data_IF_405032851983
#
_entry.id   IF_405032851983
#
_cell.length_a   1.000
_cell.length_b   1.000
_cell.length_c   1.000
_cell.angle_alpha   90.00
_cell.angle_beta   90.00
_cell.angle_gamma   90.00
#
_symmetry.space_group_name_H-M   'P 1'
#
loop_
_entity.id
_entity.type
_entity.pdbx_description
1 polymer ?
#
# COMPACT_ATOMS: atom_id res chain seq x y z
N UNK A 1 25.86 -1.36 23.83
CA UNK A 1 25.18 -0.28 22.83
C UNK A 1 23.96 -0.85 22.12
N UNK A 2 23.02 -0.33 22.53
CA UNK A 2 22.01 -0.85 22.08
C UNK A 2 21.19 -0.43 20.90
N UNK A 3 21.66 -0.95 19.81
CA UNK A 3 21.05 -0.34 18.40
C UNK A 3 19.78 -0.49 18.03
N UNK A 4 19.62 0.69 17.62
CA UNK A 4 18.38 1.09 18.12
C UNK A 4 17.27 0.29 17.24
N UNK A 5 15.88 -0.16 18.13
CA UNK A 5 14.59 -0.67 17.21
C UNK A 5 13.70 0.74 17.21
N UNK A 6 14.29 1.29 16.30
CA UNK A 6 13.75 2.74 16.32
C UNK A 6 14.12 3.29 14.46
N UNK A 7 13.18 2.21 13.50
CA UNK A 7 13.00 2.33 11.68
C UNK A 7 12.62 1.34 11.33
N UNK A 8 11.68 0.37 11.85
CA UNK A 8 10.77 0.13 11.08
C UNK A 8 9.20 0.04 11.03
N UNK A 9 8.98 0.96 11.69
CA UNK A 9 7.21 1.55 11.29
C UNK A 9 6.82 2.07 9.55
N UNK A 10 6.88 0.73 9.36
CA UNK A 10 5.89 1.69 7.40
C UNK A 10 4.92 2.19 7.77
N UNK A 11 4.86 3.57 7.24
CA UNK A 11 4.36 4.68 7.34
C UNK A 11 2.36 4.30 6.84
N UNK A 12 2.48 3.11 6.43
CA UNK A 12 1.38 2.58 6.58
C UNK A 12 0.60 1.06 6.87
N UNK A 13 1.02 0.92 7.76
CA UNK A 13 0.96 -0.73 8.98
C UNK A 13 -0.58 -1.01 8.93
N UNK A 14 -0.86 -2.06 8.42
CA UNK A 14 -2.52 -2.39 8.45
C UNK A 14 -2.92 -2.71 9.48
N UNK A 15 -1.95 -3.24 10.28
CA UNK A 15 -2.55 -3.25 12.10
C UNK A 15 -2.91 -2.19 12.82
N UNK A 16 -2.49 -1.16 12.16
CA UNK A 16 -3.08 0.62 13.10
C UNK A 16 -4.30 0.84 12.61
N UNK A 17 -4.89 0.49 11.13
CA UNK A 17 -5.61 1.22 10.43
C UNK A 17 -7.09 0.55 11.35
N UNK A 18 -8.23 1.51 11.81
CA UNK A 18 -9.24 1.55 12.59
C UNK A 18 -10.25 0.42 11.83
N UNK A 19 -11.09 -0.18 12.78
CA UNK A 19 -11.64 -1.80 12.30
C UNK A 19 -12.59 -1.21 11.29
N UNK A 20 -13.34 0.04 11.34
CA UNK A 20 -14.02 1.09 10.49
C UNK A 20 -13.50 1.92 9.88
N UNK A 21 -12.98 1.59 8.58
CA UNK A 21 -12.30 2.64 7.55
C UNK A 21 -13.36 3.53 6.92
N UNK A 22 -13.56 4.89 7.08
CA UNK A 22 -14.10 5.60 6.51
C UNK A 22 -13.25 6.23 5.19
N UNK A 23 -14.26 7.01 4.07
CA UNK A 23 -13.68 7.45 2.90
C UNK A 23 -11.92 8.40 2.73
N UNK A 24 -12.38 8.99 4.05
CA UNK A 24 -11.29 9.90 4.25
C UNK A 24 -9.99 8.87 4.46
N UNK A 25 -9.80 8.31 5.60
CA UNK A 25 -9.17 7.19 5.66
C UNK A 25 -8.64 5.91 4.38
N UNK A 26 -9.20 5.84 3.56
CA UNK A 26 -9.46 5.11 2.54
C UNK A 26 -8.62 5.91 1.46
N UNK A 27 -8.46 7.26 1.49
CA UNK A 27 -8.25 8.12 0.59
C UNK A 27 -6.26 8.52 1.08
N UNK A 28 -6.17 8.43 2.43
CA UNK A 28 -4.68 9.02 2.81
C UNK A 28 -3.80 7.66 2.50
N UNK A 29 -4.95 6.16 2.73
CA UNK A 29 -4.01 5.09 3.23
C UNK A 29 -3.48 4.41 1.61
N UNK A 30 -4.56 4.78 1.00
CA UNK A 30 -4.39 4.74 -0.67
C UNK A 30 -3.34 5.46 -1.31
N UNK A 31 -2.92 6.96 -1.20
CA UNK A 31 -2.53 8.13 -1.12
C UNK A 31 -1.01 7.55 -0.77
N UNK A 32 -1.00 7.09 0.18
CA UNK A 32 0.65 6.33 0.76
C UNK A 32 0.75 4.98 0.37
N UNK A 33 -0.03 4.42 -0.28
CA UNK A 33 0.06 3.04 -0.95
C UNK A 33 1.05 1.53 -0.40
N UNK A 34 0.95 0.31 -0.77
CA UNK A 34 1.56 -0.69 -0.19
C UNK A 34 2.99 -0.84 0.47
N UNK A 35 3.24 -0.54 1.68
CA UNK A 35 5.25 -0.42 1.73
C UNK A 35 5.11 -1.92 2.02
N UNK A 36 6.13 -2.17 1.31
CA UNK A 36 6.85 -3.48 1.33
C UNK A 36 8.58 -2.87 1.80
N UNK A 37 8.86 -3.83 2.82
CA UNK A 37 10.06 -3.74 3.10
C UNK A 37 11.11 -4.34 2.37
N UNK A 38 11.52 -3.83 1.29
CA UNK A 38 12.42 -4.67 0.50
C UNK A 38 14.12 -4.79 1.94
N UNK A 39 13.93 -5.94 2.08
CA UNK A 39 14.94 -6.41 3.04
C UNK A 39 16.23 -6.87 2.36
N UNK A 40 16.99 -6.42 2.12
CA UNK A 40 18.89 -6.77 0.94
C UNK A 40 19.04 -7.96 2.48
N UNK A 41 18.51 -8.25 3.67
CA UNK A 41 18.79 -8.99 4.86
C UNK A 41 17.64 -10.31 4.98
N UNK A 42 17.81 -11.13 4.47
CA UNK A 42 17.45 -12.71 4.70
C UNK A 42 17.04 -12.89 6.19
N UNK A 43 18.00 -12.50 6.86
CA UNK A 43 18.44 -12.96 8.81
C UNK A 43 17.16 -12.47 9.05
N UNK A 44 16.42 -10.92 8.42
CA UNK A 44 15.12 -10.45 9.58
C UNK A 44 13.82 -11.14 9.72
N UNK A 45 13.60 -12.01 8.65
CA UNK A 45 12.28 -12.57 9.24
C UNK A 45 12.57 -13.99 10.18
N UNK A 46 11.60 -13.55 11.03
CA UNK A 46 11.65 -14.69 12.16
C UNK A 46 11.15 -15.92 11.71
N UNK A 47 11.20 -16.96 12.28
CA UNK A 47 11.39 -19.00 12.21
C UNK A 47 10.48 -18.49 13.15
N UNK A 48 9.18 -19.43 12.88
CA UNK A 48 8.22 -19.90 14.05
C UNK A 48 8.57 -20.99 14.19
N UNK A 49 8.03 -21.48 15.44
CA UNK A 49 8.27 -22.89 15.90
C UNK A 49 8.16 -24.39 14.97
N UNK A 50 8.20 -24.25 14.39
CA UNK A 50 7.82 -25.13 13.05
C UNK A 50 8.71 -25.30 12.00
N UNK A 51 10.13 -23.84 12.75
CA UNK A 51 11.44 -23.76 11.53
C UNK A 51 10.88 -22.81 9.90
N UNK A 52 9.43 -22.60 10.09
CA UNK A 52 9.35 -22.13 8.76
C UNK A 52 9.24 -20.34 8.82
N UNK A 53 9.74 -19.99 7.84
CA UNK A 53 9.53 -18.06 7.84
C UNK A 53 8.51 -18.04 6.36
N UNK A 54 8.66 -16.50 6.91
CA UNK A 54 8.04 -16.01 5.15
C UNK A 54 9.53 -16.00 4.39
N UNK A 55 9.10 -15.82 3.12
CA UNK A 55 9.62 -15.73 1.88
C UNK A 55 9.28 -14.78 0.61
N UNK A 56 10.17 -13.80 0.41
CA UNK A 56 9.82 -13.12 -1.10
C UNK A 56 9.70 -14.16 -2.16
N UNK A 57 9.52 -15.19 -2.28
CA UNK A 57 9.39 -15.75 -3.21
C UNK A 57 7.74 -16.14 -2.95
N UNK A 58 6.50 -15.71 -2.18
CA UNK A 58 5.50 -15.31 -2.04
C UNK A 58 5.16 -13.94 -2.61
N UNK A 59 5.79 -13.29 -2.65
CA UNK A 59 5.73 -11.34 -3.28
C UNK A 59 5.12 -11.68 -4.52
N UNK A 60 5.56 -13.15 -5.58
CA UNK A 60 5.76 -13.20 -6.90
C UNK A 60 4.56 -14.28 -7.30
N UNK A 61 4.32 -13.96 -8.10
CA UNK A 61 3.01 -14.94 -9.24
C UNK A 61 3.91 -16.29 -10.71
N UNK A 62 3.97 -17.23 -10.50
CA UNK A 62 4.81 -17.44 -11.40
C UNK A 62 3.42 -17.81 -12.53
N UNK A 63 4.00 -17.56 -13.38
CA UNK A 63 2.77 -17.91 -14.96
C UNK A 63 2.84 -19.10 -15.36
N UNK A 64 2.31 -19.53 -16.21
CA UNK A 64 2.61 -20.66 -17.32
C UNK A 64 3.62 -20.48 -18.20
N UNK A 65 4.00 -19.60 -18.59
CA UNK A 65 5.04 -19.10 -19.50
C UNK A 65 6.42 -18.54 -18.51
N UNK A 66 6.66 -18.92 -17.45
CA UNK A 66 7.93 -18.84 -16.16
C UNK A 66 7.76 -17.61 -16.52
N UNK A 67 6.97 -16.41 -16.85
CA UNK A 67 6.84 -14.87 -16.09
C UNK A 67 6.57 -14.64 -14.61
N UNK A 68 7.15 -14.15 -14.46
CA UNK A 68 6.98 -13.46 -12.89
C UNK A 68 6.19 -12.33 -12.78
N UNK A 69 4.92 -12.72 -12.03
CA UNK A 69 4.12 -11.37 -11.71
C UNK A 69 4.07 -11.07 -10.33
N UNK A 70 4.09 -9.99 -10.75
CA UNK A 70 4.15 -9.33 -8.60
C UNK A 70 3.02 -9.08 -8.34
N UNK A 71 2.48 -9.56 -6.95
CA UNK A 71 1.31 -9.46 -6.61
C UNK A 71 1.33 -8.06 -5.44
N UNK A 72 1.78 -7.17 -6.62
CA UNK A 72 1.48 -5.44 -5.75
C UNK A 72 0.37 -5.59 -4.41
N UNK A 73 -0.65 -5.75 -4.44
CA UNK A 73 -1.83 -5.95 -3.20
C UNK A 73 -1.35 -6.54 -1.95
N UNK A 74 -0.05 -7.14 -1.81
CA UNK A 74 0.16 -8.56 -0.99
C UNK A 74 1.39 -7.22 0.13
N UNK A 75 1.30 -7.26 1.39
CA UNK A 75 2.19 -6.77 2.55
C UNK A 75 2.76 -7.77 3.43
N UNK A 76 3.94 -7.90 3.73
CA UNK A 76 4.42 -8.62 4.93
C UNK A 76 4.77 -7.89 6.02
N UNK A 77 4.10 -7.86 7.37
CA UNK A 77 4.50 -7.24 8.29
C UNK A 77 5.43 -7.96 9.33
N UNK A 78 6.57 -7.56 9.62
CA UNK A 78 7.44 -8.05 10.38
C UNK A 78 7.08 -8.31 12.32
N UNK A 79 6.06 -7.44 12.33
CA UNK A 79 5.99 -6.83 13.90
C UNK A 79 4.86 -8.03 14.19
N UNK A 80 3.92 -8.57 13.08
CA UNK A 80 3.17 -9.66 13.08
C UNK A 80 2.95 -11.05 12.94
N UNK A 81 4.79 -11.21 12.56
CA UNK A 81 4.96 -12.23 11.11
C UNK A 81 3.84 -12.85 10.91
N UNK A 82 3.35 -12.18 9.69
CA UNK A 82 1.92 -12.01 9.10
C UNK A 82 2.11 -11.19 7.67
N UNK A 83 1.17 -11.80 6.64
CA UNK A 83 0.78 -11.40 5.32
C UNK A 83 -0.83 -10.88 5.41
N UNK A 84 -0.49 -9.73 4.68
CA UNK A 84 -1.99 -8.86 4.61
C UNK A 84 -2.40 -8.73 3.06
N UNK A 85 -3.30 -8.59 3.11
CA UNK A 85 -3.93 -7.75 1.81
C UNK A 85 -4.58 -6.34 1.18
N UNK A 86 -3.80 -5.73 1.57
CA UNK A 86 -3.90 -4.29 1.14
C UNK A 86 -5.06 -3.75 0.54
N UNK A 87 -5.52 -4.24 -0.47
CA UNK A 87 -7.20 -4.17 -1.28
C UNK A 87 -8.48 -4.55 -0.35
N UNK A 88 -8.24 -5.86 0.25
CA UNK A 88 -8.86 -6.46 1.19
C UNK A 88 -9.46 -5.93 2.29
N UNK A 89 -8.07 -5.10 2.90
CA UNK A 89 -8.30 -4.89 4.08
C UNK A 89 -8.52 -3.54 4.10
N UNK A 90 -9.04 -3.00 2.89
CA UNK A 90 -9.38 -1.26 3.22
C UNK A 90 -10.86 -1.06 2.42
N UNK A 91 -10.88 -2.17 1.50
CA UNK A 91 -12.40 -2.25 1.01
C UNK A 91 -13.19 -3.37 1.14
N UNK A 92 -12.77 -4.56 1.63
CA UNK A 92 -13.46 -5.85 1.78
C UNK A 92 -14.11 -6.02 3.42
N UNK A 93 -15.41 -7.19 3.75
CA UNK A 93 -15.31 -7.44 4.85
C UNK A 93 -14.29 -8.01 5.23
N UNK A 94 -14.28 -8.14 7.09
CA UNK A 94 -13.30 -9.08 7.81
C UNK A 94 -13.47 -10.28 7.83
N UNK A 95 -14.35 -10.86 6.66
CA UNK A 95 -14.37 -12.52 6.46
C UNK A 95 -13.36 -13.42 5.87
N UNK A 96 -12.22 -12.64 5.80
CA UNK A 96 -10.99 -13.51 5.57
C UNK A 96 -9.62 -12.67 6.56
N UNK A 97 -8.64 -13.76 6.72
CA UNK A 97 -7.55 -13.82 7.31
C UNK A 97 -6.72 -12.58 7.07
N UNK A 98 -6.40 -12.27 5.67
CA UNK A 98 -5.33 -11.57 4.90
C UNK A 98 -6.19 -10.23 5.03
N UNK A 99 -7.56 -10.53 4.63
CA UNK A 99 -8.39 -9.00 5.46
C UNK A 99 -8.91 -8.28 6.43
N UNK A 100 -8.03 -9.08 7.06
CA UNK A 100 -8.23 -9.07 8.75
C UNK A 100 -7.34 -8.62 9.52
N UNK A 101 -7.04 -8.20 10.91
CA UNK A 101 -6.21 -7.24 11.29
C UNK A 101 -5.52 -8.35 12.04
N UNK A 102 -5.95 -9.69 11.78
CA UNK A 102 -4.42 -11.01 12.16
C UNK A 102 -3.61 -10.78 11.16
N UNK A 103 -4.24 -10.72 9.78
CA UNK A 103 -3.09 -11.16 8.57
C UNK A 103 -3.25 -13.03 8.64
N UNK A 104 -2.40 -13.35 7.67
CA UNK A 104 -2.08 -14.95 7.72
C UNK A 104 -0.43 -15.04 7.61
N UNK A 105 -0.07 -16.03 8.71
CA UNK A 105 1.06 -16.87 9.23
C UNK A 105 1.23 -18.16 8.81
N UNK A 106 0.36 -18.68 8.00
CA UNK A 106 0.54 -20.08 7.72
C UNK A 106 1.70 -20.69 6.58
N UNK A 107 2.55 -20.45 6.49
CA UNK A 107 3.93 -20.28 5.86
C UNK A 107 3.60 -21.48 5.02
N UNK A 108 3.03 -22.79 5.64
CA UNK A 108 3.12 -24.32 4.76
C UNK A 108 1.85 -24.16 4.16
N UNK A 109 0.85 -23.50 3.82
CA UNK A 109 -0.35 -23.29 3.08
C UNK A 109 -0.33 -22.32 2.36
N UNK A 110 0.30 -21.07 2.63
CA UNK A 110 0.59 -19.69 2.02
C UNK A 110 0.41 -19.44 0.16
N UNK A 111 0.96 -20.50 -0.29
CA UNK A 111 0.99 -20.07 -1.78
C UNK A 111 -0.78 -21.22 -2.30
N UNK A 112 -1.04 -21.90 -1.64
CA UNK A 112 -2.18 -22.52 -1.75
C UNK A 112 -3.71 -21.29 -1.47
N UNK A 113 -3.41 -20.96 -0.25
CA UNK A 113 -4.22 -19.98 0.51
C UNK A 113 -4.36 -18.73 -0.83
N UNK A 114 -2.64 -17.99 -1.29
CA UNK A 114 -2.93 -16.66 -1.69
C UNK A 114 -2.98 -17.23 -3.26
N UNK A 115 -2.91 -18.17 -3.99
CA UNK A 115 -3.81 -18.48 -5.11
C UNK A 115 -5.47 -18.52 -4.97
N UNK A 116 -6.00 -19.19 -4.39
CA UNK A 116 -7.77 -19.35 -4.07
C UNK A 116 -7.77 -18.13 -3.91
N UNK A 117 -7.10 -17.03 -2.66
CA UNK A 117 -7.49 -15.62 -2.58
C UNK A 117 -7.49 -14.70 -3.57
N UNK A 118 -6.75 -14.87 -4.21
CA UNK A 118 -6.25 -13.93 -5.83
C UNK A 118 -7.30 -14.54 -6.70
N UNK A 119 -7.65 -15.44 -7.13
CA UNK A 119 -8.61 -16.07 -7.73
C UNK A 119 -10.34 -15.48 -7.72
N UNK A 120 -10.65 -15.26 -5.70
CA UNK A 120 -11.88 -14.88 -5.40
C UNK A 120 -13.18 -13.47 -5.72
N UNK A 121 -13.65 -13.56 -6.31
CA UNK A 121 -14.74 -12.81 -6.28
C UNK A 121 -14.53 -11.30 -5.29
N UNK A 122 -14.62 -11.48 -4.43
CA UNK A 122 -14.06 -10.46 -3.30
C UNK A 122 -12.71 -9.84 -3.59
N UNK A 123 -11.62 -10.48 -3.32
CA UNK A 123 -10.24 -10.29 -4.20
C UNK A 123 -10.39 -9.09 -4.94
N UNK A 124 -10.98 -9.37 -6.46
CA UNK A 124 -10.75 -9.10 -7.62
C UNK A 124 -11.65 -7.71 -7.75
N UNK A 125 -12.98 -8.02 -6.72
CA UNK A 125 -13.65 -6.38 -6.28
C UNK A 125 -13.30 -5.45 -5.75
N UNK A 126 -12.19 -5.75 -4.42
CA UNK A 126 -11.67 -5.15 -3.78
C UNK A 126 -10.47 -4.57 -4.41
N UNK A 127 -9.98 -5.00 -5.60
CA UNK A 127 -8.48 -4.70 -6.58
C UNK A 127 -9.61 -3.89 -7.53
N UNK A 128 -10.43 -3.61 -8.03
CA UNK A 128 -10.83 -2.78 -9.03
C UNK A 128 -11.29 -1.54 -8.09
N UNK A 129 -11.89 -1.59 -6.46
CA UNK A 129 -11.81 -0.31 -6.04
C UNK A 129 -11.01 0.75 -5.78
N UNK A 130 -9.68 -0.30 -5.49
CA UNK A 130 -8.54 0.11 -5.25
C UNK A 130 -7.39 1.12 -6.22
N UNK A 131 -7.82 0.43 -7.75
CA UNK A 131 -7.22 1.07 -8.76
C UNK A 131 -7.82 2.29 -9.12
N UNK A 132 -9.56 1.76 -8.80
CA UNK A 132 -10.32 3.04 -9.68
C UNK A 132 -10.16 4.19 -8.67
N UNK A 133 -9.55 4.28 -7.44
CA UNK A 133 -9.70 4.91 -6.40
C UNK A 133 -7.90 5.79 -6.90
N UNK A 134 -6.80 4.97 -6.90
CA UNK A 134 -5.73 4.90 -6.76
C UNK A 134 -5.52 6.28 -8.60
N UNK A 135 -6.14 5.75 -9.15
CA UNK A 135 -6.22 6.29 -10.46
C UNK A 135 -6.98 7.67 -10.40
N UNK A 136 -7.94 7.82 -9.33
CA UNK A 136 -8.76 9.30 -9.52
C UNK A 136 -8.08 10.42 -8.89
N UNK A 137 -7.29 9.65 -7.60
CA UNK A 137 -6.43 10.51 -6.58
C UNK A 137 -5.16 11.33 -7.84
N UNK A 138 -4.70 10.48 -8.34
CA UNK A 138 -3.68 10.86 -9.68
C UNK A 138 -4.43 11.63 -10.54
N UNK A 139 -5.34 11.34 -11.00
CA UNK A 139 -5.87 12.59 -11.73
C UNK A 139 -6.29 13.33 -11.26
N UNK A 140 -6.59 13.94 -10.30
CA UNK A 140 -7.25 15.14 -9.16
C UNK A 140 -6.03 15.90 -8.50
N UNK A 141 -4.87 15.13 -8.13
CA UNK A 141 -3.82 15.56 -8.08
C UNK A 141 -3.51 16.33 -9.23
N UNK A 142 -3.43 15.64 -10.81
CA UNK A 142 -2.54 16.47 -11.75
C UNK A 142 -3.45 17.20 -11.56
N UNK A 143 -4.62 17.39 -12.13
CA UNK A 143 -5.61 18.68 -12.33
C UNK A 143 -5.75 19.74 -11.17
N UNK A 144 -5.25 19.44 -9.71
CA UNK A 144 -5.05 20.69 -8.75
C UNK A 144 -3.26 21.03 -9.08
N UNK A 145 -2.63 19.91 -9.64
CA UNK A 145 -1.25 21.35 -10.00
C UNK A 145 -1.30 21.71 -11.21
N UNK A 146 -2.07 21.45 -11.91
CA UNK A 146 -2.29 22.19 -13.13
C UNK A 146 -2.75 23.82 -12.65
N UNK A 147 -4.18 23.52 -11.76
CA UNK A 147 -4.48 25.04 -11.27
C UNK A 147 -3.81 25.88 -10.34
N UNK A 148 -3.10 25.35 -9.77
CA UNK A 148 -1.72 25.99 -8.52
C UNK A 148 -1.02 26.89 -9.57
N UNK A 149 -0.51 25.49 -10.32
CA UNK A 149 0.69 26.31 -11.56
C UNK A 149 0.08 27.89 -11.76
N UNK A 150 -1.29 27.70 -12.61
CA UNK A 150 -2.08 28.86 -13.36
C UNK A 150 -2.35 29.93 -12.47
N UNK A 151 -2.96 30.00 -11.18
CA UNK A 151 -2.85 30.80 -10.00
C UNK A 151 -1.34 31.46 -9.51
N UNK A 152 -0.14 30.88 -9.49
CA UNK A 152 0.83 31.77 -9.24
C UNK A 152 1.52 32.45 -10.49
N UNK A 153 1.32 31.56 -11.78
CA UNK A 153 1.63 32.78 -12.67
C UNK A 153 0.64 34.10 -13.09
N UNK A 154 -0.65 33.69 -12.58
CA UNK A 154 -1.59 35.42 -12.85
C UNK A 154 -1.29 35.97 -11.63
N UNK A 155 -0.95 35.84 -10.30
CA UNK A 155 -0.25 36.29 -9.16
C UNK A 155 0.68 36.82 -9.62
N UNK A 156 1.79 36.38 -10.21
CA UNK A 156 3.17 37.01 -10.77
C UNK A 156 2.91 38.20 -11.72
N UNK A 157 2.15 37.49 -12.58
CA UNK A 157 1.61 38.57 -13.84
C UNK A 157 1.22 39.92 -13.13
N UNK A 158 -0.21 39.61 -12.26
CA UNK A 158 -0.35 40.80 -11.16
C UNK A 158 0.61 41.88 -10.77
N UNK A 159 1.91 41.09 -9.94
CA UNK A 159 2.63 41.89 -9.24
C UNK A 159 3.51 42.69 -10.45
N UNK A 160 4.43 42.00 -11.29
CA UNK A 160 4.66 42.67 -12.17
C UNK A 160 3.86 44.21 -12.74
N UNK A 161 2.64 44.19 -12.72
CA UNK A 161 1.85 45.15 -13.41
C UNK A 161 1.98 46.19 -11.85
N UNK A 162 2.10 45.82 -10.86
CA UNK A 162 1.80 46.48 -9.76
C UNK A 162 3.02 47.37 -9.66
N UNK A 163 4.06 46.22 -10.00
CA UNK A 163 5.35 46.97 -9.52
C UNK A 163 6.17 48.18 -11.01
N UNK A 164 5.19 47.78 -12.03
CA UNK A 164 5.52 49.06 -13.05
C UNK A 164 4.57 50.32 -12.73
N UNK A 165 3.73 50.35 -11.99
CA UNK A 165 2.42 51.27 -11.93
C UNK A 165 3.15 52.00 -10.11
N UNK A 166 4.22 51.32 -9.26
CA UNK A 166 4.50 52.42 -8.15
C UNK A 166 5.81 52.58 -8.93
N UNK A 167 6.33 52.50 -9.80
CA UNK A 167 7.47 52.93 -10.37
C UNK A 167 7.39 53.70 -11.50
N UNK A 168 5.86 54.67 -11.13
CA UNK A 168 5.89 56.12 -11.97
C UNK A 168 5.41 56.88 -11.31
#
# INVERSE_FOLDING_TARGET
MTVGMENLNPQNDPCLWPIKITDVDRTDIVLKGPIRVKVDLVDLFPVNDNARRFSEYHNNKILVNDAKLDRRWMIYLQTKDAVYCFPCRIFGPENTKIGSSEGACDWKHLRDYLKSHESSRQHKDCMLKWINLENGLKSCSTIDSLAQSQFEQEKQRWGDILERLLAL
#
